data_IF_988150762944
#
_entry.id   IF_988150762944
#
_cell.length_a   1.000
_cell.length_b   1.000
_cell.length_c   1.000
_cell.angle_alpha   90.00
_cell.angle_beta   90.00
_cell.angle_gamma   90.00
#
_symmetry.space_group_name_H-M   'P 1'
#
loop_
_entity.id
_entity.type
_entity.pdbx_description
1 polymer ?
#
# COMPACT_ATOMS: atom_id res chain seq x y z
N UNK A 1 13.61 -18.44 -15.36
CA UNK A 1 12.59 -18.27 -14.77
C UNK A 1 13.03 -17.76 -13.11
N UNK A 2 12.64 -16.71 -13.01
CA UNK A 2 13.44 -15.69 -12.02
C UNK A 2 12.65 -15.67 -10.45
N UNK A 3 13.41 -15.24 -9.45
CA UNK A 3 13.18 -15.37 -8.23
C UNK A 3 12.27 -14.06 -7.45
N UNK A 4 12.13 -13.82 -6.31
CA UNK A 4 11.90 -12.56 -5.35
C UNK A 4 12.55 -12.55 -4.68
N UNK A 5 13.43 -11.42 -4.18
CA UNK A 5 14.33 -10.75 -3.47
C UNK A 5 13.71 -10.20 -2.38
N UNK A 6 13.49 -10.77 -1.10
CA UNK A 6 13.33 -9.59 -0.30
C UNK A 6 14.36 -8.78 0.52
N UNK A 7 14.51 -7.50 0.02
CA UNK A 7 15.84 -7.14 1.08
C UNK A 7 17.31 -7.78 0.97
N UNK A 8 17.36 -8.59 0.09
CA UNK A 8 18.53 -9.62 0.25
C UNK A 8 19.62 -9.01 -1.05
N UNK A 9 20.34 -7.87 -1.20
CA UNK A 9 21.34 -7.72 -2.33
C UNK A 9 21.91 -8.42 -2.50
N UNK A 10 22.71 -9.33 -1.66
CA UNK A 10 23.87 -10.22 -2.08
C UNK A 10 23.45 -11.48 -2.27
N UNK A 11 21.95 -11.81 -1.95
CA UNK A 11 21.51 -13.14 -2.45
C UNK A 11 21.28 -12.60 -3.77
N UNK A 12 20.76 -11.82 -4.31
CA UNK A 12 20.74 -11.37 -5.44
C UNK A 12 21.90 -11.44 -6.41
N UNK A 13 23.12 -10.45 -5.74
CA UNK A 13 24.05 -10.62 -6.68
C UNK A 13 24.55 -12.52 -6.70
N UNK A 14 25.42 -12.67 -6.14
CA UNK A 14 25.45 -14.39 -5.93
C UNK A 14 24.43 -15.02 -6.58
N UNK A 15 23.21 -14.84 -6.99
CA UNK A 15 22.50 -15.48 -8.21
C UNK A 15 22.91 -15.31 -9.27
N UNK A 16 23.53 -14.08 -9.69
CA UNK A 16 23.68 -13.19 -10.94
C UNK A 16 22.40 -12.94 -11.85
N UNK A 17 21.62 -13.15 -11.19
CA UNK A 17 20.34 -12.86 -11.50
C UNK A 17 19.92 -10.88 -12.10
N UNK A 18 19.33 -10.94 -12.99
CA UNK A 18 18.88 -9.57 -13.38
C UNK A 18 17.63 -9.21 -13.28
N UNK A 19 17.39 -8.04 -12.52
CA UNK A 19 16.10 -7.22 -12.04
C UNK A 19 15.23 -7.27 -12.86
N UNK A 20 13.59 -7.40 -13.62
CA UNK A 20 12.80 -7.35 -14.02
C UNK A 20 11.66 -5.98 -14.27
N UNK A 21 12.00 -6.31 -12.28
CA UNK A 21 10.71 -5.25 -11.61
C UNK A 21 11.38 -5.30 -10.17
N UNK A 22 11.05 -3.68 -10.42
CA UNK A 22 11.49 -3.42 -8.06
C UNK A 22 9.52 -3.07 -7.73
N UNK A 23 9.69 -4.11 -7.07
CA UNK A 23 8.63 -3.10 -5.50
C UNK A 23 9.31 -2.96 -4.50
N UNK A 24 8.49 -1.46 -4.12
CA UNK A 24 9.25 -0.55 -2.92
C UNK A 24 7.73 -0.54 -1.81
N UNK A 25 7.98 -1.40 -0.90
CA UNK A 25 6.25 -1.18 0.11
C UNK A 25 6.39 -1.67 1.10
N UNK A 26 5.10 -1.30 2.03
CA UNK A 26 4.89 -1.88 3.49
C UNK A 26 4.36 -3.26 3.41
N UNK A 27 3.62 -3.68 4.24
CA UNK A 27 3.02 -5.04 4.70
C UNK A 27 2.38 -5.93 3.40
N UNK A 28 1.88 -4.87 2.51
CA UNK A 28 0.89 -5.40 1.56
C UNK A 28 2.12 -6.19 0.64
N UNK A 29 3.13 -5.63 0.41
CA UNK A 29 4.47 -6.21 -0.52
C UNK A 29 5.51 -7.54 0.61
N UNK A 30 5.41 -7.27 1.81
CA UNK A 30 6.60 -7.85 2.41
C UNK A 30 6.10 -8.71 4.20
N UNK A 31 4.37 -8.79 4.26
CA UNK A 31 3.83 -9.66 5.12
C UNK A 31 3.86 -11.29 4.21
N UNK A 32 4.41 -11.83 5.32
CA UNK A 32 5.45 -13.07 5.65
C UNK A 32 4.72 -14.55 5.35
N UNK A 33 3.23 -14.32 5.23
CA UNK A 33 2.35 -15.26 5.29
C UNK A 33 1.26 -15.53 3.86
N UNK A 34 1.40 -14.29 4.07
CA UNK A 34 0.55 -13.61 2.03
C UNK A 34 0.67 -11.99 1.56
N UNK A 35 0.96 -12.17 0.36
CA UNK A 35 1.28 -10.19 0.42
C UNK A 35 1.09 -10.97 -1.41
N UNK A 36 0.81 -9.21 -2.35
CA UNK A 36 0.60 -8.96 -3.07
C UNK A 36 1.59 -9.25 -4.39
N UNK A 37 2.93 -9.71 -3.85
CA UNK A 37 4.27 -9.76 -4.27
C UNK A 37 4.11 -11.29 -5.05
N UNK A 38 3.68 -11.91 -4.21
CA UNK A 38 3.82 -13.41 -4.76
C UNK A 38 3.14 -14.15 -5.62
N UNK A 39 1.63 -13.87 -5.53
CA UNK A 39 0.44 -13.98 -6.56
C UNK A 39 0.89 -13.42 -7.91
N UNK A 40 1.40 -12.31 -7.83
CA UNK A 40 1.89 -11.12 -9.09
C UNK A 40 3.12 -11.71 -9.90
N UNK A 41 4.20 -12.10 -9.27
CA UNK A 41 5.24 -13.21 -9.45
C UNK A 41 4.57 -14.55 -10.22
N UNK A 42 3.91 -14.59 -10.07
CA UNK A 42 3.25 -16.02 -10.85
C UNK A 42 2.70 -15.13 -12.08
N UNK A 43 1.46 -14.19 -11.75
CA UNK A 43 0.79 -14.11 -13.21
C UNK A 43 1.45 -12.97 -13.75
N UNK A 44 2.49 -13.15 -13.87
CA UNK A 44 3.55 -12.29 -15.12
C UNK A 44 4.89 -13.10 -15.58
N UNK A 45 4.53 -14.36 -15.40
CA UNK A 45 5.57 -15.20 -16.17
C UNK A 45 7.00 -15.63 -15.11
N UNK A 46 6.66 -15.05 -13.68
CA UNK A 46 8.13 -15.07 -13.02
C UNK A 46 8.88 -14.35 -13.71
N UNK A 47 9.19 -13.20 -13.52
CA UNK A 47 10.19 -12.51 -13.62
C UNK A 47 11.29 -12.24 -12.51
N UNK A 48 12.22 -11.69 -12.73
CA UNK A 48 12.57 -11.45 -11.21
C UNK A 48 12.54 -10.16 -10.13
N UNK A 49 11.82 -10.50 -9.09
CA UNK A 49 11.37 -9.19 -8.42
C UNK A 49 11.98 -8.97 -7.41
N UNK A 50 12.54 -7.84 -7.67
CA UNK A 50 13.55 -7.15 -6.15
C UNK A 50 12.46 -6.02 -5.07
N UNK A 51 12.31 -6.89 -4.07
CA UNK A 51 11.26 -6.06 -2.88
C UNK A 51 11.89 -5.11 -1.98
N UNK A 52 11.78 -3.96 -2.04
CA UNK A 52 12.49 -3.36 -1.33
C UNK A 52 11.33 -2.52 0.34
N UNK A 53 11.19 -2.35 1.38
CA UNK A 53 10.73 -2.33 2.47
C UNK A 53 10.44 -3.10 3.97
N UNK A 54 9.42 -2.61 4.29
CA UNK A 54 9.10 -3.36 5.68
C UNK A 54 7.21 -3.60 5.85
N UNK A 55 7.42 -4.03 6.88
CA UNK A 55 6.07 -4.59 7.28
C UNK A 55 6.23 -2.92 8.44
N UNK A 56 5.11 -2.82 8.39
CA UNK A 56 4.66 -1.42 8.70
C UNK A 56 5.18 -0.30 8.63
N UNK A 57 6.06 0.08 7.09
CA UNK A 57 6.55 0.82 6.73
C UNK A 57 5.87 1.87 6.71
N UNK A 58 6.15 3.57 6.78
CA UNK A 58 5.14 4.29 6.20
C UNK A 58 6.02 5.26 4.42
N UNK A 59 4.36 5.90 3.97
CA UNK A 59 5.12 6.21 2.86
C UNK A 59 6.56 7.73 2.95
N UNK A 60 6.65 7.94 3.82
CA UNK A 60 8.00 8.86 4.05
C UNK A 60 9.30 8.03 4.27
N UNK A 61 9.14 7.13 5.10
CA UNK A 61 10.17 6.02 5.33
C UNK A 61 10.58 5.28 4.13
N UNK A 62 10.09 5.26 2.90
CA UNK A 62 10.24 4.64 2.24
C UNK A 62 11.00 5.54 0.83
N UNK A 63 10.99 6.46 1.14
CA UNK A 63 11.55 7.57 0.51
C UNK A 63 12.86 8.62 1.01
N UNK A 64 13.89 7.77 1.87
CA UNK A 64 14.88 8.23 2.46
C UNK A 64 15.50 7.06 3.24
N UNK A 65 16.99 7.11 3.23
CA UNK A 65 17.41 6.41 4.13
C UNK A 65 17.87 5.35 3.48
N UNK A 66 18.11 3.96 3.99
CA UNK A 66 18.86 3.12 3.12
C UNK A 66 17.53 2.46 2.13
N UNK A 67 16.59 3.04 2.06
CA UNK A 67 15.15 1.91 0.80
C UNK A 67 15.56 3.29 -0.41
N UNK A 68 15.79 4.21 0.27
CA UNK A 68 16.25 4.86 -1.00
C UNK A 68 17.50 4.49 -1.83
N UNK A 69 18.32 4.69 -1.18
CA UNK A 69 19.81 4.36 -1.68
C UNK A 69 19.58 2.70 -2.23
N UNK A 70 18.72 2.09 -1.77
CA UNK A 70 18.98 0.65 -2.82
C UNK A 70 18.12 0.91 -3.86
N UNK A 71 16.88 2.21 -3.99
CA UNK A 71 15.87 2.05 -4.82
C UNK A 71 16.63 2.63 -6.10
N UNK A 72 17.54 3.41 -5.77
CA UNK A 72 18.88 4.00 -6.41
C UNK A 72 20.06 3.44 -7.77
N UNK A 73 20.01 2.52 -6.60
CA UNK A 73 21.16 1.08 -6.68
C UNK A 73 20.83 0.30 -7.61
N UNK A 74 19.34 0.09 -7.59
CA UNK A 74 18.93 -1.02 -8.00
C UNK A 74 18.22 -0.64 -9.64
N UNK A 75 17.61 0.88 -10.02
CA UNK A 75 17.83 1.59 -11.14
C UNK A 75 18.93 1.61 -12.07
N UNK A 76 19.61 2.29 -11.14
CA UNK A 76 21.06 2.43 -11.78
C UNK A 76 22.17 1.20 -12.30
N UNK A 77 22.17 0.10 -11.51
CA UNK A 77 22.57 -1.63 -11.68
C UNK A 77 21.95 -2.45 -12.84
N UNK A 78 20.81 -2.31 -12.45
CA UNK A 78 19.81 -3.12 -13.90
C UNK A 78 18.46 -2.51 -14.66
N UNK A 79 19.49 -1.67 -16.01
CA UNK A 79 18.80 -0.84 -17.05
C UNK A 79 17.18 -1.48 -17.67
N UNK A 80 17.14 -2.64 -17.56
CA UNK A 80 15.84 -4.24 -17.95
C UNK A 80 15.29 -3.73 -17.26
N UNK A 81 15.13 -3.22 -15.72
CA UNK A 81 13.96 -2.54 -15.23
C UNK A 81 13.03 -2.06 -15.83
N UNK A 82 11.86 -2.69 -16.24
CA UNK A 82 10.56 -1.89 -16.77
C UNK A 82 9.15 -1.51 -15.69
N UNK A 83 9.66 -2.18 -14.88
CA UNK A 83 8.37 -1.98 -13.82
C UNK A 83 8.64 -1.36 -12.39
N UNK A 84 7.88 -0.60 -11.87
CA UNK A 84 8.50 -0.08 -10.39
C UNK A 84 6.75 -0.14 -10.06
N UNK A 85 6.38 -1.24 -8.93
CA UNK A 85 5.63 -0.92 -8.10
C UNK A 85 5.20 -0.74 -6.90
N UNK A 86 4.89 0.43 -6.20
CA UNK A 86 4.21 1.44 -4.79
C UNK A 86 3.12 0.91 -4.10
N UNK A 87 3.79 0.45 -3.09
CA UNK A 87 2.78 0.09 -1.99
C UNK A 87 3.05 0.62 -0.84
N UNK A 88 2.36 1.76 -0.37
CA UNK A 88 2.45 2.71 0.72
C UNK A 88 1.53 3.60 1.46
N UNK A 89 1.50 4.49 2.50
CA UNK A 89 0.74 5.03 3.03
C UNK A 89 -0.38 4.21 3.36
N UNK A 90 -0.68 3.17 3.74
CA UNK A 90 -1.90 2.16 4.52
C UNK A 90 -1.51 2.76 5.91
N UNK A 91 0.19 2.69 6.29
CA UNK A 91 0.54 2.95 7.96
C UNK A 91 0.85 4.70 7.78
N UNK A 92 0.08 5.09 7.39
CA UNK A 92 0.16 6.48 7.96
C UNK A 92 -0.95 7.41 8.29
N UNK A 93 -2.17 6.38 7.88
CA UNK A 93 -3.88 6.54 8.63
C UNK A 93 -4.23 5.73 9.27
N UNK A 94 -3.63 4.25 9.17
CA UNK A 94 -4.05 3.12 10.25
C UNK A 94 -2.68 2.89 11.64
N UNK A 95 -3.80 2.55 12.53
CA UNK A 95 -2.63 2.02 13.85
C UNK A 95 -3.05 2.80 15.29
N UNK A 96 -2.53 2.16 16.00
CA UNK A 96 -2.79 3.40 17.40
C UNK A 96 -2.05 4.33 17.29
N UNK A 97 -1.76 5.77 17.21
CA UNK A 97 -1.00 7.11 17.63
C UNK A 97 -1.19 7.68 16.62
N UNK A 98 -1.64 7.16 14.90
CA UNK A 98 -1.99 7.83 13.41
C UNK A 98 -3.10 7.63 14.05
N UNK A 99 -4.08 6.67 13.37
CA UNK A 99 -5.71 6.82 13.30
C UNK A 99 -6.08 7.60 14.59
N UNK A 100 -6.07 7.51 15.76
CA UNK A 100 -6.47 8.34 17.08
C UNK A 100 -6.27 9.11 17.26
N UNK A 101 -5.09 9.20 17.59
CA UNK A 101 -3.55 10.35 17.45
C UNK A 101 -3.83 11.93 16.80
N UNK A 102 -4.30 11.29 14.79
CA UNK A 102 -4.11 12.24 14.62
C UNK A 102 -5.56 12.80 13.74
N UNK A 103 -6.10 11.68 13.48
CA UNK A 103 -6.80 11.48 12.65
C UNK A 103 -8.62 11.73 13.43
N UNK A 104 -8.78 11.16 14.37
CA UNK A 104 -9.94 10.96 15.07
C UNK A 104 -9.85 12.09 16.20
N UNK A 105 -11.14 12.36 16.30
CA UNK A 105 -11.51 13.26 17.36
C UNK A 105 -11.21 12.26 18.78
N UNK A 106 -10.65 13.03 19.93
CA UNK A 106 -10.46 11.98 21.21
C UNK A 106 -11.71 11.94 21.68
N UNK A 107 -12.94 12.30 21.01
CA UNK A 107 -14.20 11.28 21.77
C UNK A 107 -15.28 11.83 20.62
N UNK A 108 -15.25 10.97 20.17
CA UNK A 108 -16.56 10.48 19.04
C UNK A 108 -18.20 9.92 19.04
N UNK A 109 -18.25 9.84 20.94
CA UNK A 109 -19.14 8.78 21.22
C UNK A 109 -20.63 9.27 21.29
N UNK A 110 -20.82 10.55 20.45
CA UNK A 110 -21.86 11.03 20.34
C UNK A 110 -21.63 11.63 18.40
N UNK A 111 -20.87 11.28 17.94
CA UNK A 111 -21.04 11.27 15.97
C UNK A 111 -21.70 10.51 15.28
N UNK A 112 -22.38 11.21 14.40
CA UNK A 112 -23.88 10.55 13.89
C UNK A 112 -23.13 10.24 12.32
N UNK A 113 -21.53 10.73 12.08
CA UNK A 113 -21.31 11.28 10.74
C UNK A 113 -19.58 11.21 10.73
N UNK A 114 -19.07 10.74 9.57
CA UNK A 114 -17.59 10.61 9.75
C UNK A 114 -16.70 11.66 9.84
N UNK A 115 -17.46 12.87 9.17
CA UNK A 115 -16.75 14.39 10.01
C UNK A 115 -16.78 14.56 11.05
N UNK A 116 -18.11 14.30 11.74
CA UNK A 116 -17.75 14.62 13.28
C UNK A 116 -16.77 13.67 13.99
N UNK A 117 -16.48 12.99 13.43
CA UNK A 117 -15.27 11.80 14.08
C UNK A 117 -13.98 12.48 13.60
N UNK A 118 -13.44 13.65 12.96
CA UNK A 118 -12.27 13.79 12.58
C UNK A 118 -12.14 15.31 13.22
N UNK A 119 -10.91 15.40 13.14
CA UNK A 119 -10.01 16.24 13.97
C UNK A 119 -10.21 16.94 12.68
N UNK A 120 -10.66 18.03 12.51
CA UNK A 120 -10.69 19.25 11.77
C UNK A 120 -9.37 19.49 10.69
N UNK A 121 -9.23 18.99 9.58
CA UNK A 121 -8.11 19.32 8.86
C UNK A 121 -7.21 18.37 9.20
N UNK A 122 -7.31 16.96 10.11
CA UNK A 122 -6.40 16.09 10.05
C UNK A 122 -6.00 15.58 8.79
N UNK A 123 -7.06 14.62 8.74
CA UNK A 123 -6.86 13.98 7.75
C UNK A 123 -6.46 14.50 6.08
N UNK A 124 -6.30 15.52 5.82
CA UNK A 124 -6.18 16.01 4.89
C UNK A 124 -4.65 16.76 5.13
N UNK A 125 -4.12 17.02 6.10
CA UNK A 125 -2.74 17.10 6.26
C UNK A 125 -2.25 15.82 6.27
N UNK A 126 -2.58 14.62 6.51
CA UNK A 126 -2.18 12.89 6.64
C UNK A 126 -1.85 13.00 5.11
N UNK A 127 -2.96 12.91 4.36
CA UNK A 127 -2.73 12.65 2.46
C UNK A 127 -2.22 13.22 2.14
N UNK A 128 -1.98 15.25 2.24
CA UNK A 128 -0.83 15.53 2.02
C UNK A 128 0.89 15.26 1.99
N UNK A 129 0.92 14.88 3.02
CA UNK A 129 2.20 13.91 3.85
C UNK A 129 2.40 13.31 2.63
N UNK A 130 1.36 12.33 2.87
CA UNK A 130 1.31 10.98 1.90
C UNK A 130 1.98 11.25 0.21
N UNK A 131 0.70 12.37 -0.37
CA UNK A 131 1.16 12.65 -1.49
C UNK A 131 2.55 13.05 -1.76
N UNK A 132 2.93 14.33 -0.80
CA UNK A 132 4.24 14.38 -1.49
C UNK A 132 5.31 13.30 -0.80
N UNK A 133 5.64 12.59 -0.40
CA UNK A 133 6.35 11.21 0.14
C UNK A 133 6.08 10.65 -1.33
N UNK A 134 4.85 10.56 -2.30
CA UNK A 134 5.43 9.53 -3.49
C UNK A 134 5.41 10.27 -4.49
N UNK A 135 5.26 11.74 -4.67
CA UNK A 135 6.01 12.56 -5.42
C UNK A 135 7.67 12.49 -5.28
N UNK A 136 7.79 12.85 -4.35
CA UNK A 136 9.78 12.37 -3.90
C UNK A 136 10.18 10.98 -4.51
N UNK A 137 9.03 10.02 -4.20
CA UNK A 137 9.81 8.46 -4.48
C UNK A 137 9.70 8.68 -6.22
N UNK A 138 8.30 9.02 -6.76
CA UNK A 138 8.85 9.14 -8.48
C UNK A 138 9.74 10.21 -8.74
N UNK A 139 9.67 10.83 -8.39
CA UNK A 139 11.21 11.87 -8.71
C UNK A 139 12.37 11.12 -8.94
N UNK A 140 12.25 10.38 -7.36
CA UNK A 140 13.73 9.49 -8.29
C UNK A 140 13.86 8.85 -8.83
N UNK A 141 12.46 7.99 -9.19
CA UNK A 141 12.30 7.16 -10.42
C UNK A 141 12.43 7.86 -11.80
N UNK A 142 11.61 8.90 -11.82
CA UNK A 142 11.91 9.27 -13.34
C UNK A 142 13.74 10.13 -13.51
N UNK A 143 13.38 10.39 -12.73
CA UNK A 143 15.58 11.67 -12.10
C UNK A 143 16.61 9.90 -12.89
N UNK A 144 16.31 8.89 -12.85
CA UNK A 144 17.17 7.77 -13.01
C UNK A 144 16.45 7.09 -14.42
N UNK A 145 15.29 6.93 -14.65
CA UNK A 145 14.66 6.10 -15.55
C UNK A 145 13.83 6.99 -15.72
N UNK A 146 13.42 7.67 -16.30
CA UNK A 146 12.06 8.30 -16.80
C UNK A 146 11.24 7.36 -18.04
N UNK A 147 12.21 6.29 -18.42
CA UNK A 147 11.19 4.98 -18.96
C UNK A 147 10.49 3.80 -18.04
N UNK A 148 10.70 4.02 -17.09
CA UNK A 148 9.67 3.16 -16.59
C UNK A 148 8.65 3.25 -16.04
N UNK A 149 7.72 2.23 -16.23
CA UNK A 149 6.64 2.34 -15.85
C UNK A 149 6.33 2.08 -14.16
N UNK A 150 5.61 3.29 -13.45
CA UNK A 150 5.15 2.86 -12.27
C UNK A 150 3.85 2.37 -11.95
N UNK A 151 3.46 1.61 -10.88
CA UNK A 151 2.09 1.21 -10.76
C UNK A 151 1.97 1.25 -9.12
N UNK A 152 0.86 2.32 -8.97
CA UNK A 152 0.77 2.56 -7.46
C UNK A 152 -0.46 1.97 -7.06
N UNK A 153 -1.09 1.87 -5.66
CA UNK A 153 -2.46 1.07 -5.64
C UNK A 153 -3.32 1.61 -4.28
N UNK A 154 -4.52 1.56 -4.23
CA UNK A 154 -4.89 2.44 -3.38
C UNK A 154 -5.75 1.58 -2.29
N UNK A 155 -5.36 0.11 -1.98
CA UNK A 155 -5.75 -0.89 -0.84
C UNK A 155 -7.27 -1.28 -0.96
N UNK A 156 -7.99 -1.56 -0.44
CA UNK A 156 -9.61 -1.95 -0.20
C UNK A 156 -9.74 -1.91 1.22
N UNK A 157 -11.18 -1.70 1.43
CA UNK A 157 -11.83 -1.42 2.55
C UNK A 157 -12.13 -2.07 3.65
N UNK A 158 -10.57 -2.01 4.46
CA UNK A 158 -10.76 -2.93 5.53
C UNK A 158 -11.87 -2.98 6.57
N UNK A 159 -11.37 -4.19 7.23
CA UNK A 159 -12.93 -4.29 8.03
C UNK A 159 -12.48 -4.27 9.68
N UNK A 160 -13.03 -3.23 10.14
CA UNK A 160 -12.46 -2.73 11.68
C UNK A 160 -13.26 -3.64 12.91
N UNK A 161 -12.70 -4.82 12.73
CA UNK A 161 -13.54 -6.31 13.71
C UNK A 161 -12.77 -6.76 14.68
N UNK A 162 -11.32 -6.07 14.84
CA UNK A 162 -10.68 -6.77 15.97
C UNK A 162 -9.67 -8.05 15.75
N UNK A 163 -10.19 -8.22 14.65
CA UNK A 163 -8.88 -9.71 14.26
C UNK A 163 -7.37 -8.91 13.65
N UNK A 164 -6.41 -9.40 14.66
CA UNK A 164 -5.48 -8.97 14.61
C UNK A 164 -4.24 -10.12 14.12
N UNK A 165 -3.08 -10.03 14.04
CA UNK A 165 -1.86 -11.22 14.14
C UNK A 165 -1.53 -11.62 15.59
N UNK A 166 -1.49 -13.00 16.04
CA UNK A 166 -1.55 -13.21 16.92
C UNK A 166 -0.52 -12.04 18.23
N UNK A 167 -0.41 -11.92 19.08
CA UNK A 167 0.19 -10.91 19.98
C UNK A 167 0.39 -10.05 19.49
N UNK A 168 -0.30 -9.36 18.28
CA UNK A 168 -0.37 -7.73 18.00
C UNK A 168 -1.74 -7.11 18.33
N UNK A 169 -1.95 -5.54 18.46
CA UNK A 169 -3.35 -5.06 18.87
C UNK A 169 -3.53 -5.04 17.23
N UNK A 170 -5.10 -4.52 17.56
CA UNK A 170 -5.80 -4.31 16.43
C UNK A 170 -4.99 -2.65 16.28
N UNK A 171 -5.81 -2.93 14.98
CA UNK A 171 -4.84 -1.40 13.63
C UNK A 171 -6.00 -0.79 13.35
N UNK A 172 -7.12 -1.27 13.21
CA UNK A 172 -8.74 0.30 13.04
C UNK A 172 -9.55 -0.12 14.65
N UNK A 173 -9.54 -1.11 15.17
CA UNK A 173 -10.80 -1.59 16.20
C UNK A 173 -10.41 -0.85 17.74
N UNK A 174 -9.14 -0.81 17.85
CA UNK A 174 -8.72 -0.56 18.87
C UNK A 174 -8.33 1.18 19.05
N UNK A 175 -7.74 1.75 17.65
CA UNK A 175 -8.13 3.18 18.03
C UNK A 175 -9.13 3.66 17.96
N UNK A 176 -10.43 3.07 17.11
CA UNK A 176 -11.40 3.40 16.97
C UNK A 176 -12.16 3.71 18.48
N UNK A 177 -11.69 2.33 18.93
CA UNK A 177 -12.16 2.39 20.72
C UNK A 177 -11.78 3.45 21.48
N UNK A 178 -10.14 3.82 21.40
CA UNK A 178 -10.23 4.94 22.02
C UNK A 178 -10.32 5.81 21.45
N UNK A 179 -11.03 6.09 20.54
CA UNK A 179 -11.33 7.80 20.54
C UNK A 179 -13.07 7.63 20.58
N UNK A 180 -14.04 6.29 21.09
CA UNK A 180 -14.86 6.20 21.24
C UNK A 180 -15.77 6.07 20.21
N UNK A 181 -15.37 5.75 19.27
CA UNK A 181 -16.46 5.65 17.82
C UNK A 181 -17.45 4.66 18.08
N UNK A 182 -18.88 5.04 17.79
CA UNK A 182 -20.04 4.29 18.02
C UNK A 182 -19.80 2.61 17.10
N UNK A 183 -20.60 1.87 18.12
CA UNK A 183 -20.51 0.58 17.46
C UNK A 183 -21.31 0.00 16.76
N UNK A 184 -22.73 0.75 16.61
CA UNK A 184 -23.77 -0.13 15.79
C UNK A 184 -23.66 -0.01 14.48
N UNK A 185 -23.75 -0.88 14.32
CA UNK A 185 -23.94 -2.09 12.41
C UNK A 185 -22.19 -2.84 12.64
N UNK A 186 -21.18 -1.77 13.51
CA UNK A 186 -20.08 -2.88 13.40
C UNK A 186 -19.85 -4.02 13.64
N UNK A 187 -18.82 -4.88 13.03
CA UNK A 187 -18.04 -4.48 12.24
C UNK A 187 -18.72 -3.82 10.72
N UNK A 188 -19.28 -4.40 10.20
CA UNK A 188 -19.93 -4.58 8.78
C UNK A 188 -20.45 -3.27 8.32
N UNK A 189 -21.10 -2.55 9.05
CA UNK A 189 -21.76 -1.20 8.95
C UNK A 189 -21.86 -0.50 9.61
N UNK A 190 -21.88 0.75 9.58
CA UNK A 190 -22.09 1.96 10.39
C UNK A 190 -21.16 2.77 10.60
N UNK A 191 -21.09 3.68 11.42
CA UNK A 191 -19.44 4.77 11.34
C UNK A 191 -18.58 4.49 11.18
N UNK A 192 -18.00 3.07 12.42
CA UNK A 192 -16.51 2.94 11.84
C UNK A 192 -16.02 2.65 10.33
N UNK A 193 -17.05 1.69 9.79
CA UNK A 193 -16.57 1.24 8.28
C UNK A 193 -16.69 2.20 7.41
N UNK A 194 -17.49 3.25 7.60
CA UNK A 194 -17.57 4.48 6.80
C UNK A 194 -16.72 5.05 6.71
N UNK A 195 -15.95 5.45 8.06
CA UNK A 195 -14.92 5.84 8.46
C UNK A 195 -13.50 5.34 7.77
N UNK A 196 -13.90 4.15 7.61
CA UNK A 196 -12.38 3.53 6.90
C UNK A 196 -12.75 3.44 5.30
N UNK A 197 -13.70 3.46 4.22
CA UNK A 197 -14.37 3.92 3.59
C UNK A 197 -13.99 5.51 2.91
N UNK A 198 -14.26 6.29 3.79
CA UNK A 198 -13.44 7.69 3.67
C UNK A 198 -11.88 8.04 3.66
N UNK A 199 -11.53 7.27 4.23
CA UNK A 199 -10.16 7.18 4.38
C UNK A 199 -9.58 6.73 3.09
N UNK A 200 -9.62 5.58 2.87
CA UNK A 200 -9.68 4.84 1.28
C UNK A 200 -9.46 5.68 0.31
N UNK A 201 -11.39 6.28 0.27
CA UNK A 201 -11.44 6.98 -0.69
C UNK A 201 -10.73 8.67 -1.03
N UNK A 202 -10.46 9.35 0.49
CA UNK A 202 -9.37 10.52 0.45
C UNK A 202 -8.10 9.75 -0.05
N UNK A 203 -7.63 8.63 -0.13
CA UNK A 203 -6.44 8.30 -0.11
C UNK A 203 -6.11 7.91 -1.53
N UNK A 204 -7.17 7.51 -2.73
CA UNK A 204 -7.25 7.22 -3.91
C UNK A 204 -7.50 8.85 -4.33
N UNK A 205 -8.28 9.37 -3.73
CA UNK A 205 -8.11 10.88 -4.36
C UNK A 205 -6.62 11.18 -4.39
N UNK A 206 -5.51 11.33 -3.63
CA UNK A 206 -4.54 11.77 -3.48
C UNK A 206 -3.11 10.74 -4.40
N UNK A 207 -3.43 9.89 -4.49
CA UNK A 207 -3.02 8.92 -5.44
C UNK A 207 -3.72 8.99 -6.99
N UNK A 208 -4.87 9.61 -7.11
CA UNK A 208 -5.05 10.39 -8.53
C UNK A 208 -4.40 11.45 -8.87
N UNK A 209 -4.61 12.53 -8.25
CA UNK A 209 -3.76 13.54 -7.84
C UNK A 209 -1.89 13.28 -8.32
N UNK A 210 -1.18 12.38 -7.35
CA UNK A 210 -0.41 11.94 -7.90
C UNK A 210 -0.01 11.04 -9.21
N UNK A 211 -0.89 10.60 -9.66
CA UNK A 211 -0.78 9.92 -10.96
C UNK A 211 -0.88 10.93 -12.39
N UNK A 212 -1.94 12.18 -12.28
CA UNK A 212 -2.08 12.68 -13.02
C UNK A 212 -0.90 14.09 -13.48
N UNK A 213 -0.64 14.59 -12.25
CA UNK A 213 0.64 15.06 -11.93
C UNK A 213 2.22 14.79 -12.03
N UNK A 214 2.33 13.76 -12.32
CA UNK A 214 3.17 12.85 -12.57
C UNK A 214 3.80 13.28 -13.86
N UNK A 215 5.41 13.54 -14.06
CA UNK A 215 6.15 13.81 -15.21
C UNK A 215 6.80 12.46 -16.18
N UNK A 216 6.36 11.37 -15.17
CA UNK A 216 6.41 9.76 -15.81
C UNK A 216 5.01 9.05 -16.20
N UNK A 217 5.51 8.28 -16.87
CA UNK A 217 3.95 6.88 -16.52
C UNK A 217 3.73 6.43 -15.24
N UNK A 218 2.90 6.50 -14.56
CA UNK A 218 2.25 6.07 -13.70
C UNK A 218 0.55 6.07 -13.63
N UNK A 219 0.66 4.68 -13.19
CA UNK A 219 -0.50 4.43 -13.27
C UNK A 219 -1.41 3.70 -11.75
N UNK A 220 -2.74 4.41 -11.42
CA UNK A 220 -3.58 4.11 -10.27
C UNK A 220 -3.70 2.37 -10.43
N UNK A 221 -3.59 1.40 -9.71
CA UNK A 221 -4.26 0.20 -10.13
C UNK A 221 -5.16 0.27 -8.49
N UNK A 222 -6.82 0.63 -8.99
CA UNK A 222 -8.05 0.50 -8.19
C UNK A 222 -8.10 -0.99 -7.63
N UNK A 223 -7.74 -1.00 -6.38
CA UNK A 223 -8.04 -2.33 -5.31
C UNK A 223 -9.42 -2.09 -4.71
N UNK A 224 -9.96 -0.55 -4.37
CA UNK A 224 -10.58 -0.24 -3.47
C UNK A 224 -12.09 -1.19 -4.36
N UNK A 225 -13.04 -1.83 -3.10
CA UNK A 225 -14.40 -2.79 -3.03
C UNK A 225 -14.18 -3.71 -4.12
N UNK A 226 -13.00 -4.53 -4.24
CA UNK A 226 -12.71 -5.73 -4.84
C UNK A 226 -12.66 -6.74 -3.99
N UNK A 227 -12.95 -6.46 -2.46
CA UNK A 227 -12.67 -7.79 -1.60
C UNK A 227 -13.95 -8.22 -1.04
N UNK A 228 -14.68 -9.13 -0.70
CA UNK A 228 -15.88 -9.60 0.13
C UNK A 228 -15.21 -9.44 1.71
N UNK A 229 -15.65 -9.25 2.10
CA UNK A 229 -15.54 -9.24 4.20
C UNK A 229 -14.88 -10.96 4.67
N UNK A 230 -15.27 -12.11 3.48
CA UNK A 230 -14.57 -13.39 3.88
C UNK A 230 -13.57 -13.15 2.92
N UNK A 231 -12.77 -12.17 2.30
CA UNK A 231 -11.88 -12.23 1.80
C UNK A 231 -10.60 -11.48 2.36
N UNK A 232 -10.94 -11.25 4.06
CA UNK A 232 -9.41 -10.75 4.73
C UNK A 232 -9.26 -11.67 5.57
N UNK A 233 -7.75 -11.51 6.09
CA UNK A 233 -6.87 -12.52 7.33
C UNK A 233 -7.39 -11.63 8.27
N UNK A 234 -6.98 -10.02 8.43
CA UNK A 234 -7.13 -9.37 9.76
C UNK A 234 -7.57 -7.87 9.02
N UNK A 235 -7.51 -7.28 9.95
CA UNK A 235 -8.02 -5.79 9.72
C UNK A 235 -7.40 -5.10 8.95
N UNK A 236 -6.27 -5.44 8.58
CA UNK A 236 -5.36 -4.73 7.37
C UNK A 236 -4.70 -5.43 6.29
N UNK A 237 -4.80 -6.83 6.04
CA UNK A 237 -4.38 -8.06 5.39
C UNK A 237 -5.50 -8.63 4.41
N UNK A 238 -5.48 -8.91 3.17
CA UNK A 238 -6.35 -9.88 2.39
C UNK A 238 -5.74 -11.19 2.86
N UNK A 239 -6.70 -12.56 2.82
CA UNK A 239 -6.27 -13.93 2.40
C UNK A 239 -5.57 -14.06 1.27
N UNK A 240 -4.95 -15.09 1.06
CA UNK A 240 -4.23 -15.72 0.05
C UNK A 240 -4.91 -15.93 -1.26
N UNK A 241 -5.89 -16.18 -1.11
CA UNK A 241 -6.72 -15.84 -1.50
C UNK A 241 -7.39 -14.62 -2.69
N UNK A 242 -7.49 -13.55 -1.08
CA UNK A 242 -7.52 -12.22 -2.09
C UNK A 242 -6.48 -11.64 -2.41
N UNK A 243 -5.95 -11.59 -2.04
CA UNK A 243 -4.34 -11.20 -2.37
C UNK A 243 -4.22 -11.55 -4.19
N UNK A 244 -4.72 -13.09 -4.37
CA UNK A 244 -4.54 -13.46 -5.96
C UNK A 244 -5.60 -12.94 -6.61
N UNK A 245 -6.63 -12.81 -6.18
CA UNK A 245 -8.18 -12.07 -6.54
C UNK A 245 -7.36 -10.74 -7.08
N UNK A 246 -7.28 -9.94 -6.28
CA UNK A 246 -6.71 -8.41 -6.22
C UNK A 246 -5.30 -7.89 -7.65
N UNK A 247 -4.59 -9.18 -7.69
CA UNK A 247 -3.80 -9.61 -8.34
C UNK A 247 -4.44 -10.10 -9.86
N UNK A 248 -5.39 -10.52 -10.10
CA UNK A 248 -5.93 -11.17 -11.12
C UNK A 248 -6.86 -10.43 -11.70
N UNK A 249 -7.46 -9.55 -11.26
CA UNK A 249 -9.02 -8.45 -11.38
C UNK A 249 -8.15 -7.31 -11.90
N UNK A 250 -7.03 -6.92 -10.93
CA UNK A 250 -6.79 -5.22 -10.97
C UNK A 250 -5.55 -5.27 -11.41
N UNK A 251 -4.30 -5.89 -11.05
CA UNK A 251 -2.90 -5.39 -11.11
C UNK A 251 -2.41 -6.11 -12.42
N UNK A 252 -2.69 -7.64 -12.43
CA UNK A 252 -1.97 -8.49 -14.04
C UNK A 252 -2.14 -7.98 -15.09
N UNK A 253 -3.38 -6.91 -15.34
CA UNK A 253 -3.59 -6.16 -16.48
C UNK A 253 -2.41 -5.32 -16.75
N UNK A 254 -2.53 -4.39 -15.88
CA UNK A 254 -1.46 -2.87 -15.83
C UNK A 254 0.06 -3.56 -15.92
N UNK A 255 0.54 -4.73 -15.07
CA UNK A 255 1.82 -4.82 -15.00
C UNK A 255 2.12 -5.68 -16.23
N UNK A 256 1.35 -6.77 -17.32
CA UNK A 256 1.73 -7.07 -18.08
C UNK A 256 1.86 -5.75 -18.95
N UNK A 257 1.30 -5.01 -19.17
CA UNK A 257 1.44 -3.99 -20.46
C UNK A 257 2.63 -3.50 -20.18
N UNK A 258 2.92 -2.95 -18.99
CA UNK A 258 4.31 -2.19 -18.51
C UNK A 258 5.21 -3.34 -18.52
N UNK A 259 5.27 -5.12 -19.06
CA UNK A 259 6.71 -5.83 -19.34
C UNK A 259 6.29 -6.06 -21.17
N UNK A 260 5.40 -5.31 -21.39
CA UNK A 260 5.17 -5.99 -22.86
C UNK A 260 5.11 -7.07 -22.82
N UNK A 261 4.67 -8.09 -22.01
CA UNK A 261 3.36 -9.73 -22.09
C UNK A 261 2.58 -9.41 -22.70
N UNK A 262 2.22 -10.25 -23.53
CA UNK A 262 0.87 -10.58 -23.88
C UNK A 262 -0.47 -11.17 -22.85
#
# INVERSE_FOLDING_TARGET
>A
MGHIFWNDLSRLQDSGETVDVLAIGDSWFHYPFNNLVTPLHGALERPTIYVIGENGARADELCKGSWLANLRKLLGWYPQIRLVCISAGGNDFAGVGDLDDKILAPNCSGATSVAACYRAAEPDGVFAAVGAAYRSLLAEVNALRPDVEVLVHNYDYAIPDGRALLGVRSWLKLPMDNARVPTAGAPRDGLRREIVRDLIDRFTLCLDDVESTSPQPVELVWSAGMLADTEWANELHPTPSGFTKLVNDCWSGPARHALGLP
#
